data_IF_272911681493
#
_entry.id   IF_272911681493
#
_cell.length_a   1.000
_cell.length_b   1.000
_cell.length_c   1.000
_cell.angle_alpha   90.00
_cell.angle_beta   90.00
_cell.angle_gamma   90.00
#
_symmetry.space_group_name_H-M   'P 1'
#
loop_
_entity.id
_entity.type
_entity.pdbx_description
1 polymer ?
#
# COMPACT_ATOMS: atom_id res chain seq x y z
N UNK A 1 -9.53 15.11 16.62
CA UNK A 1 -8.71 15.33 17.19
C UNK A 1 -7.04 15.96 16.37
N UNK A 2 -6.65 16.94 16.24
CA UNK A 2 -5.40 17.11 15.30
C UNK A 2 -4.50 17.20 16.56
N UNK A 3 -3.75 16.19 16.41
CA UNK A 3 -2.35 15.72 17.08
C UNK A 3 -0.93 17.04 16.22
N UNK A 4 -1.20 18.24 17.21
CA UNK A 4 0.27 19.12 16.48
C UNK A 4 1.33 18.56 16.69
N UNK A 5 1.82 17.66 16.15
CA UNK A 5 2.95 16.49 16.70
C UNK A 5 4.45 17.12 16.01
N UNK A 6 5.45 16.97 16.87
CA UNK A 6 6.35 17.32 16.96
C UNK A 6 7.32 16.94 15.73
N UNK A 7 8.36 17.66 14.95
CA UNK A 7 8.52 17.35 13.41
C UNK A 7 10.16 16.38 14.11
N UNK A 8 10.23 15.18 13.58
CA UNK A 8 11.67 14.52 14.30
C UNK A 8 12.41 14.43 12.74
N UNK A 9 13.52 14.86 13.44
CA UNK A 9 15.30 14.72 12.41
C UNK A 9 15.25 13.37 12.74
N UNK A 10 14.90 12.70 11.55
CA UNK A 10 15.50 11.52 11.00
C UNK A 10 16.94 11.91 9.95
N UNK A 11 18.20 11.10 10.33
CA UNK A 11 19.14 11.52 9.48
C UNK A 11 19.37 9.97 9.28
N UNK A 12 20.00 9.55 7.50
CA UNK A 12 20.30 8.35 6.98
C UNK A 12 20.89 9.02 5.97
N UNK A 13 22.05 7.49 5.78
CA UNK A 13 22.92 7.85 4.98
C UNK A 13 22.74 7.26 3.83
N UNK A 14 23.21 8.10 2.83
CA UNK A 14 22.66 7.49 1.19
C UNK A 14 23.91 6.97 0.59
N UNK A 15 24.15 5.56 -0.22
CA UNK A 15 25.47 5.49 -0.79
C UNK A 15 25.04 6.44 -2.21
N UNK A 16 26.35 6.15 -2.69
CA UNK A 16 26.39 7.72 -3.80
C UNK A 16 25.32 7.51 -5.19
N UNK A 17 25.18 5.79 -5.53
CA UNK A 17 24.14 5.87 -5.94
C UNK A 17 22.88 6.83 -5.88
N UNK A 18 22.33 6.12 -4.95
CA UNK A 18 21.12 7.01 -4.38
C UNK A 18 21.21 8.80 -4.44
N UNK A 19 22.64 9.19 -3.98
CA UNK A 19 23.03 10.57 -3.97
C UNK A 19 22.82 11.43 -5.21
N UNK A 20 23.14 10.36 -6.48
CA UNK A 20 23.35 10.80 -7.68
C UNK A 20 21.82 10.81 -8.61
N UNK A 21 21.32 9.89 -8.48
CA UNK A 21 19.80 9.56 -8.87
C UNK A 21 18.88 10.33 -7.98
N UNK A 22 19.00 11.34 -6.78
CA UNK A 22 18.81 12.11 -6.71
C UNK A 22 19.17 13.99 -7.40
N UNK A 23 19.89 14.10 -7.41
CA UNK A 23 20.37 14.91 -8.26
C UNK A 23 19.79 15.93 -8.99
N UNK A 24 19.50 16.89 -8.92
CA UNK A 24 18.29 17.74 -9.63
C UNK A 24 16.99 18.07 -9.29
N UNK A 25 16.28 17.17 -7.75
CA UNK A 25 15.08 17.22 -7.17
C UNK A 25 15.84 18.15 -6.35
N UNK A 26 14.32 19.54 -6.43
CA UNK A 26 14.89 20.65 -5.39
C UNK A 26 14.25 20.57 -3.83
N UNK A 27 13.02 19.77 -3.77
CA UNK A 27 13.28 19.51 -2.40
C UNK A 27 13.07 18.13 -2.13
N UNK A 28 14.47 17.44 -1.48
CA UNK A 28 14.83 15.91 -1.60
C UNK A 28 14.11 15.40 -0.42
N UNK A 29 13.90 16.02 0.77
CA UNK A 29 13.03 15.90 2.01
C UNK A 29 11.66 15.46 1.48
N UNK A 30 11.24 16.60 1.05
CA UNK A 30 9.55 16.18 0.65
C UNK A 30 9.75 15.04 -0.46
N UNK A 31 10.21 15.36 -1.49
CA UNK A 31 10.46 14.15 -2.46
C UNK A 31 10.51 12.59 -1.27
N UNK A 32 11.60 12.15 -0.94
CA UNK A 32 11.98 11.15 0.03
C UNK A 32 10.34 11.28 1.64
N UNK A 33 10.09 12.05 1.71
CA UNK A 33 9.14 11.71 2.89
C UNK A 33 7.16 11.27 1.68
N UNK A 34 7.06 11.84 0.67
CA UNK A 34 5.92 11.32 -0.33
C UNK A 34 6.43 9.87 -0.54
N UNK A 35 7.75 9.30 -1.09
CA UNK A 35 8.07 8.15 -1.72
C UNK A 35 7.99 7.11 -0.72
N UNK A 36 8.51 7.36 0.67
CA UNK A 36 8.79 6.73 2.18
C UNK A 36 6.84 6.54 2.39
N UNK A 37 6.25 6.92 2.41
CA UNK A 37 4.40 7.47 2.66
C UNK A 37 3.92 6.12 1.78
N UNK A 38 4.10 6.62 0.18
CA UNK A 38 3.52 5.77 -1.18
C UNK A 38 4.22 4.04 -1.01
N UNK A 39 5.32 4.21 -0.76
CA UNK A 39 6.05 2.48 -0.45
C UNK A 39 5.35 2.19 0.79
N UNK A 40 4.63 2.71 2.17
CA UNK A 40 4.42 2.41 3.29
C UNK A 40 2.88 1.72 3.13
N UNK A 41 2.30 2.75 2.15
CA UNK A 41 0.60 2.33 1.81
C UNK A 41 0.97 1.27 1.04
N UNK A 42 1.60 0.88 -0.18
CA UNK A 42 1.26 -0.23 -0.76
C UNK A 42 2.00 -1.73 -0.18
N UNK A 43 2.68 -1.29 1.17
CA UNK A 43 3.51 -2.55 1.54
C UNK A 43 2.31 -3.10 2.37
N UNK A 44 2.78 -4.44 2.28
CA UNK A 44 1.75 -5.71 3.27
C UNK A 44 1.74 -5.06 4.71
N UNK A 45 0.70 -4.95 4.96
CA UNK A 45 0.75 -4.71 6.50
C UNK A 45 1.53 -5.30 7.53
N UNK A 46 0.94 -6.71 7.46
CA UNK A 46 1.85 -7.73 7.96
C UNK A 46 2.74 -8.19 7.93
N UNK A 47 4.05 -7.94 7.05
CA UNK A 47 4.89 -8.77 6.74
C UNK A 47 5.68 -7.61 7.01
N UNK A 48 5.27 -6.17 6.87
CA UNK A 48 6.06 -4.39 6.37
C UNK A 48 6.94 -4.96 5.05
N UNK A 49 6.42 -5.74 3.81
CA UNK A 49 6.91 -6.00 2.81
C UNK A 49 8.13 -6.70 2.99
N UNK A 50 8.50 -7.52 3.58
CA UNK A 50 9.66 -8.77 3.60
C UNK A 50 9.07 -9.63 3.15
N UNK A 51 7.69 -10.16 2.53
CA UNK A 51 7.19 -10.97 1.85
C UNK A 51 7.36 -12.24 2.73
N UNK A 52 7.74 -12.06 3.97
CA UNK A 52 8.22 -13.46 4.77
C UNK A 52 7.23 -13.10 6.13
N UNK A 53 6.95 -14.28 6.97
CA UNK A 53 6.22 -14.27 8.62
C UNK A 53 7.21 -14.75 9.15
N UNK A 54 7.52 -14.39 10.45
CA UNK A 54 8.59 -14.76 11.55
C UNK A 54 7.19 -15.79 12.11
N UNK A 55 7.58 -16.82 12.89
CA UNK A 55 6.96 -18.01 12.98
C UNK A 55 5.74 -17.32 14.82
N UNK A 56 5.50 -16.15 14.72
CA UNK A 56 5.02 -15.70 15.87
C UNK A 56 3.70 -15.06 14.52
N UNK A 57 4.23 -14.47 13.71
CA UNK A 57 3.19 -13.46 12.98
C UNK A 57 2.41 -14.73 12.27
N UNK A 58 3.00 -16.12 11.41
CA UNK A 58 2.27 -16.61 10.93
C UNK A 58 1.19 -17.79 12.06
N UNK A 59 1.68 -17.67 13.36
CA UNK A 59 0.56 -17.92 14.19
C UNK A 59 -0.54 -17.44 13.57
N UNK A 60 -0.40 -15.99 14.53
CA UNK A 60 -1.54 -15.20 14.35
C UNK A 60 -2.01 -15.04 13.36
N UNK A 61 -1.35 -14.95 11.91
CA UNK A 61 -2.39 -15.26 10.56
C UNK A 61 -3.28 -16.21 10.55
N UNK A 62 -2.54 -17.95 10.76
CA UNK A 62 -3.55 -18.75 10.34
C UNK A 62 -4.99 -18.80 10.97
N UNK A 63 -4.58 -18.41 12.86
CA UNK A 63 -6.18 -17.62 13.41
C UNK A 63 -7.11 -16.71 12.81
N UNK A 64 -6.30 -15.61 12.37
CA UNK A 64 -6.76 -14.89 11.08
C UNK A 64 -7.30 -15.58 10.11
N UNK A 65 -6.91 -16.42 9.52
CA UNK A 65 -7.22 -17.11 8.17
C UNK A 65 -8.37 -17.95 8.35
N UNK A 66 -8.90 -18.00 9.38
CA UNK A 66 -9.93 -19.05 10.12
C UNK A 66 -10.98 -18.59 9.33
N UNK A 67 -11.07 -17.12 9.16
CA UNK A 67 -12.49 -16.70 8.97
C UNK A 67 -12.60 -15.56 8.28
N UNK A 68 -11.27 -15.49 7.51
CA UNK A 68 -10.61 -14.51 6.66
C UNK A 68 -9.72 -14.83 5.26
N UNK A 69 -11.12 -15.32 4.39
CA UNK A 69 -9.53 -15.96 3.05
C UNK A 69 -9.87 -15.35 2.27
N UNK A 70 -8.13 -15.57 1.56
CA UNK A 70 -8.12 -14.97 0.15
C UNK A 70 -8.97 -15.13 -0.67
N UNK A 71 -9.59 -14.18 -1.93
CA UNK A 71 -10.11 -14.69 -2.92
C UNK A 71 -9.32 -13.67 -3.82
N UNK A 72 -9.51 -14.17 -5.50
CA UNK A 72 -9.28 -13.60 -6.75
C UNK A 72 -10.44 -12.83 -6.99
N UNK A 73 -10.27 -11.21 -7.22
CA UNK A 73 -11.79 -10.60 -7.62
C UNK A 73 -11.82 -10.83 -8.92
N UNK A 74 -13.38 -11.09 -9.37
CA UNK A 74 -13.99 -11.17 -10.48
C UNK A 74 -13.29 -10.06 -12.07
N UNK A 75 -13.16 -8.70 -11.47
CA UNK A 75 -13.54 -7.99 -12.19
C UNK A 75 -11.73 -7.04 -12.52
N UNK A 76 -11.01 -7.25 -11.56
CA UNK A 76 -9.85 -6.95 -11.65
C UNK A 76 -8.61 -8.15 -11.76
N UNK A 77 -9.11 -9.37 -11.25
CA UNK A 77 -7.96 -9.97 -11.11
C UNK A 77 -6.60 -10.37 -10.11
N UNK A 78 -7.49 -9.23 -9.33
CA UNK A 78 -6.69 -9.06 -7.89
C UNK A 78 -6.86 -9.66 -6.69
N UNK A 79 -5.50 -10.22 -5.97
CA UNK A 79 -6.10 -10.78 -4.53
C UNK A 79 -6.66 -9.96 -3.66
N UNK A 80 -7.75 -10.40 -2.77
CA UNK A 80 -8.35 -9.72 -1.49
C UNK A 80 -8.90 -10.53 -0.86
N UNK A 81 -8.82 -10.03 0.63
CA UNK A 81 -9.43 -10.37 1.69
C UNK A 81 -11.07 -10.39 2.35
N UNK A 82 -11.70 -11.76 2.38
CA UNK A 82 -13.22 -11.71 2.36
C UNK A 82 -12.96 -12.51 3.89
N UNK A 83 -13.78 -11.41 4.70
CA UNK A 83 -14.42 -11.81 6.20
C UNK A 83 -15.55 -12.62 5.49
N UNK A 84 -15.91 -13.82 6.37
CA UNK A 84 -16.96 -14.46 6.43
C UNK A 84 -17.85 -14.38 7.50
N UNK A 85 -17.92 -13.31 8.59
CA UNK A 85 -18.21 -12.97 9.50
C UNK A 85 -19.19 -11.80 9.06
N UNK A 86 -19.02 -11.15 7.85
CA UNK A 86 -19.36 -9.80 7.44
C UNK A 86 -21.05 -9.87 7.02
N UNK A 87 -22.00 -8.92 7.49
CA UNK A 87 -23.51 -9.05 6.85
C UNK A 87 -23.25 -8.39 5.61
N UNK A 88 -23.74 -9.05 3.90
CA UNK A 88 -23.16 -8.47 2.76
C UNK A 88 -23.51 -6.79 2.79
N UNK A 89 -22.73 -5.94 2.80
CA UNK A 89 -22.57 -4.78 2.19
C UNK A 89 -22.51 -5.18 0.96
N UNK A 90 -23.26 -4.21 -0.40
CA UNK A 90 -23.06 -4.89 -1.59
C UNK A 90 -21.49 -3.98 -1.76
N UNK A 91 -20.86 -4.43 -2.31
CA UNK A 91 -19.58 -3.63 -2.96
C UNK A 91 -19.77 -3.17 -4.36
N UNK A 92 -19.62 -1.63 -4.15
CA UNK A 92 -19.42 -0.55 -5.21
C UNK A 92 -18.42 -0.61 -5.48
N UNK A 93 -17.97 -1.70 -6.61
CA UNK A 93 -16.91 -1.57 -7.02
C UNK A 93 -17.43 -0.31 -8.51
N UNK A 94 -17.61 0.80 -8.46
CA UNK A 94 -17.30 2.14 -9.16
C UNK A 94 -16.09 2.30 -10.26
N UNK A 95 -16.27 0.95 -11.07
CA UNK A 95 -14.91 1.22 -12.24
C UNK A 95 -15.68 2.40 -12.92
N UNK A 96 -14.85 3.48 -12.66
CA UNK A 96 -14.95 4.92 -13.57
C UNK A 96 -14.61 4.81 -14.82
N UNK A 97 -15.52 4.60 -16.02
CA UNK A 97 -15.65 4.41 -17.65
C UNK A 97 -14.87 5.88 -17.56
N UNK A 98 -13.84 6.06 -17.94
CA UNK A 98 -13.09 7.17 -18.68
C UNK A 98 -13.49 6.96 -20.12
N UNK A 99 -14.25 8.11 -20.78
CA UNK A 99 -14.62 8.05 -21.94
C UNK A 99 -13.21 8.47 -22.53
N UNK A 100 -12.83 8.03 -23.79
CA UNK A 100 -11.66 8.36 -25.10
C UNK A 100 -12.25 7.96 -26.04
N UNK A 101 -12.39 9.83 -26.67
CA UNK A 101 -13.14 9.75 -27.89
C UNK A 101 -12.42 8.89 -28.99
N UNK A 102 -13.74 8.68 -30.02
CA UNK A 102 -13.70 8.53 -31.27
C UNK A 102 -13.34 9.93 -32.08
N UNK A 103 -12.45 9.67 -32.96
CA UNK A 103 -12.26 10.22 -33.77
C UNK A 103 -12.97 9.78 -35.47
N UNK A 104 -13.47 10.61 -36.24
CA UNK A 104 -13.93 10.21 -37.32
C UNK A 104 -14.72 10.71 -37.63
N UNK A 105 -15.19 11.67 -38.89
CA UNK A 105 -16.47 12.22 -39.74
C UNK A 105 -16.36 13.25 -40.36
#
# INVERSE_FOLDING_TARGET
>A
MATTGKSEMISFKVDESLRKAMSGIPNRSSFIRNAVIAALESSCPLCKGTGVLSAQQKKHWDTFAEDHTVRECRQCHEFHLVCAKQPRRKSAHRVTRSKRSSVGG
#
